data_IF_026831008389
#
_entry.id   IF_026831008389
#
_cell.length_a   1.000
_cell.length_b   1.000
_cell.length_c   1.000
_cell.angle_alpha   90.00
_cell.angle_beta   90.00
_cell.angle_gamma   90.00
#
_symmetry.space_group_name_H-M   'P 1'
#
loop_
_entity.id
_entity.type
_entity.pdbx_description
1 polymer ?
#
# COMPACT_ATOMS: atom_id res chain seq x y z
N UNK A 1 -63.44 -26.97 7.38
CA UNK A 1 -62.20 -27.44 7.21
C UNK A 1 -60.71 -26.83 6.15
N UNK A 2 -60.26 -26.00 6.52
CA UNK A 2 -59.45 -25.68 5.56
C UNK A 2 -57.93 -26.15 4.98
N UNK A 3 -57.59 -26.43 4.14
CA UNK A 3 -55.96 -26.96 4.25
C UNK A 3 -55.25 -25.83 3.87
N UNK A 4 -54.13 -26.19 4.84
CA UNK A 4 -53.34 -24.80 5.05
C UNK A 4 -52.52 -25.34 4.29
N UNK A 5 -51.90 -24.00 3.49
CA UNK A 5 -50.80 -24.37 2.37
C UNK A 5 -49.69 -24.16 2.58
N UNK A 6 -48.68 -24.91 3.20
CA UNK A 6 -47.56 -24.24 3.23
C UNK A 6 -46.60 -24.06 2.35
N UNK A 7 -46.61 -22.42 2.09
CA UNK A 7 -45.22 -21.98 1.13
C UNK A 7 -43.91 -22.31 1.73
N UNK A 8 -43.20 -23.04 0.99
CA UNK A 8 -42.11 -23.47 1.51
C UNK A 8 -41.20 -22.76 0.20
N UNK A 9 -41.16 -21.05 0.76
CA UNK A 9 -40.04 -20.33 0.07
C UNK A 9 -38.55 -21.15 -0.05
N UNK A 10 -38.29 -21.67 -0.53
CA UNK A 10 -36.65 -21.97 -1.13
C UNK A 10 -36.22 -20.80 -1.40
N UNK A 11 -35.51 -20.01 -0.68
CA UNK A 11 -34.41 -19.18 -0.38
C UNK A 11 -33.03 -19.81 -0.94
N UNK A 12 -32.60 -19.77 -2.64
CA UNK A 12 -31.62 -20.02 -2.80
C UNK A 12 -30.86 -18.96 -2.36
N UNK A 13 -29.76 -19.82 -1.63
CA UNK A 13 -28.37 -18.80 -1.56
C UNK A 13 -27.86 -18.66 -2.95
N UNK A 14 -27.86 -17.12 -3.64
CA UNK A 14 -27.41 -16.68 -4.32
C UNK A 14 -25.86 -17.03 -3.91
N UNK A 15 -25.06 -17.01 -3.45
CA UNK A 15 -23.25 -17.24 -3.86
C UNK A 15 -23.09 -16.90 -5.16
N UNK A 16 -22.99 -15.96 -5.43
CA UNK A 16 -22.48 -14.93 -6.20
C UNK A 16 -20.89 -15.38 -5.83
N UNK A 17 -19.76 -16.02 -6.33
CA UNK A 17 -18.66 -16.65 -6.14
C UNK A 17 -17.92 -15.00 -6.31
N UNK A 18 -17.48 -14.08 -4.73
CA UNK A 18 -16.91 -13.50 -4.57
C UNK A 18 -15.91 -13.88 -5.16
N UNK A 19 -15.86 -12.53 -6.55
CA UNK A 19 -14.56 -12.66 -7.43
C UNK A 19 -13.26 -12.61 -6.36
N UNK A 20 -12.67 -13.27 -6.04
CA UNK A 20 -11.49 -13.12 -5.62
C UNK A 20 -10.37 -12.15 -6.05
N UNK A 21 -10.28 -10.81 -5.95
CA UNK A 21 -9.58 -9.74 -6.35
C UNK A 21 -8.64 -9.40 -5.34
N UNK A 22 -7.36 -10.50 -5.93
CA UNK A 22 -6.29 -10.52 -5.37
C UNK A 22 -5.85 -9.19 -4.54
N UNK A 23 -5.10 -9.66 -3.56
CA UNK A 23 -4.63 -8.55 -3.26
C UNK A 23 -2.83 -8.53 -3.47
N UNK A 24 -2.20 -7.26 -3.81
CA UNK A 24 -0.89 -7.16 -3.73
C UNK A 24 -0.18 -6.25 -2.69
N UNK A 25 0.69 -7.16 -2.16
CA UNK A 25 1.17 -6.78 -0.93
C UNK A 25 2.98 -6.77 -1.15
N UNK A 26 3.36 -5.52 -0.95
CA UNK A 26 4.87 -5.07 -0.72
C UNK A 26 4.86 -5.20 0.80
N UNK A 27 5.95 -5.92 1.22
CA UNK A 27 6.96 -5.95 2.24
C UNK A 27 8.33 -5.59 1.98
N UNK A 28 9.20 -5.63 3.31
CA UNK A 28 10.54 -5.29 3.41
C UNK A 28 11.62 -6.60 2.65
N UNK A 29 10.75 -7.51 3.02
CA UNK A 29 11.66 -8.94 2.27
C UNK A 29 11.84 -9.07 1.18
N UNK A 30 10.34 -8.42 0.24
CA UNK A 30 11.22 -7.67 -1.08
C UNK A 30 12.56 -7.39 -1.48
N UNK A 31 13.12 -6.49 -0.83
CA UNK A 31 13.91 -5.27 -0.93
C UNK A 31 15.25 -5.81 -0.53
N UNK A 32 16.54 -6.15 -1.45
CA UNK A 32 17.90 -6.69 -1.55
C UNK A 32 18.12 -6.11 0.01
N UNK A 33 19.16 -6.74 0.72
CA UNK A 33 19.62 -6.20 1.78
C UNK A 33 21.13 -5.27 1.41
N UNK A 34 20.97 -3.70 1.82
CA UNK A 34 21.44 -3.28 1.54
C UNK A 34 22.39 -2.62 3.08
N UNK A 35 23.83 -2.30 2.95
CA UNK A 35 24.50 -1.19 4.22
C UNK A 35 23.77 -0.66 4.85
N UNK A 36 24.30 0.07 5.89
CA UNK A 36 23.51 0.82 6.82
C UNK A 36 24.11 2.18 6.47
N UNK A 37 23.36 3.19 5.61
CA UNK A 37 23.41 4.49 4.58
C UNK A 37 22.87 4.17 3.42
N UNK A 38 23.65 3.02 2.95
CA UNK A 38 23.28 2.72 1.23
C UNK A 38 21.73 2.36 0.94
N UNK A 39 21.59 3.36 0.02
CA UNK A 39 20.01 3.48 -0.57
C UNK A 39 20.39 3.06 -2.22
N UNK A 40 19.39 2.18 -2.79
CA UNK A 40 19.37 1.62 -3.55
C UNK A 40 18.70 2.81 -4.68
N UNK A 41 19.46 2.81 -5.60
CA UNK A 41 18.54 3.96 -6.96
C UNK A 41 18.70 2.89 -7.87
N UNK A 42 17.08 3.60 -8.87
CA UNK A 42 16.59 2.38 -9.71
C UNK A 42 15.93 1.04 -9.10
N UNK A 43 15.68 0.77 -7.97
CA UNK A 43 14.98 -0.01 -7.22
C UNK A 43 13.35 -0.63 -8.02
N UNK A 44 13.08 -1.98 -8.61
CA UNK A 44 11.85 -2.33 -8.83
C UNK A 44 11.33 -3.98 -8.84
N UNK A 45 10.21 -3.73 -8.21
CA UNK A 45 9.78 -4.93 -8.23
C UNK A 45 8.28 -5.29 -8.35
N UNK A 46 8.64 -6.51 -8.44
CA UNK A 46 6.91 -7.06 -8.91
C UNK A 46 5.57 -7.17 -8.33
N UNK A 47 4.59 -7.18 -7.74
CA UNK A 47 3.47 -7.73 -7.27
C UNK A 47 2.53 -8.66 -8.08
N UNK A 48 2.26 -9.57 -7.62
CA UNK A 48 1.46 -10.25 -8.16
C UNK A 48 0.49 -10.66 -7.32
N UNK A 49 -0.52 -10.91 -7.82
CA UNK A 49 -2.14 -11.23 -7.47
C UNK A 49 -2.21 -12.39 -7.14
N UNK A 50 -3.79 -13.14 -6.45
CA UNK A 50 -4.01 -14.21 -6.92
C UNK A 50 -4.27 -14.61 -8.10
N UNK A 51 -4.85 -14.15 -8.67
CA UNK A 51 -5.07 -14.50 -10.03
C UNK A 51 -3.67 -14.64 -11.53
N UNK A 52 -2.94 -14.15 -10.69
CA UNK A 52 -1.55 -14.42 -11.10
C UNK A 52 -1.03 -13.31 -12.39
N UNK A 53 -1.57 -12.08 -11.83
CA UNK A 53 -1.46 -11.05 -12.76
C UNK A 53 -0.84 -10.18 -11.74
N UNK A 54 0.57 -9.53 -12.61
CA UNK A 54 1.56 -8.70 -11.98
C UNK A 54 1.49 -7.14 -12.23
N UNK A 55 1.74 -6.39 -11.30
CA UNK A 55 2.11 -4.83 -11.74
C UNK A 55 3.40 -4.82 -11.24
N UNK A 56 4.24 -3.99 -11.58
CA UNK A 56 5.54 -3.73 -11.60
C UNK A 56 5.66 -2.13 -10.95
N UNK A 57 6.60 -2.04 -9.85
CA UNK A 57 6.93 -1.04 -9.45
C UNK A 57 8.14 -0.41 -8.95
N UNK A 58 8.51 0.66 -9.38
CA UNK A 58 9.78 1.50 -9.63
C UNK A 58 9.88 2.29 -8.36
N UNK A 59 11.23 2.63 -7.88
CA UNK A 59 11.08 3.82 -6.41
C UNK A 59 12.78 4.19 -6.82
N UNK A 60 13.42 4.98 -6.12
CA UNK A 60 14.41 5.40 -6.27
C UNK A 60 14.82 6.17 -4.80
N UNK A 61 16.07 5.76 -3.87
CA UNK A 61 16.34 5.97 -2.76
C UNK A 61 16.06 5.14 -0.98
N UNK A 62 15.49 3.63 -2.02
CA UNK A 62 15.25 2.64 -0.71
C UNK A 62 16.21 2.09 -0.24
N UNK A 63 15.67 1.69 1.18
CA UNK A 63 16.49 0.81 1.66
C UNK A 63 15.91 -0.18 2.56
N UNK A 64 16.40 -1.25 3.37
CA UNK A 64 15.72 -1.64 4.24
C UNK A 64 16.27 -1.26 5.59
N UNK A 65 15.14 -1.47 6.23
CA UNK A 65 15.23 -0.93 7.51
C UNK A 65 16.15 -2.01 7.98
N UNK A 66 16.98 -1.74 9.90
CA UNK A 66 17.89 -2.08 10.32
C UNK A 66 17.92 -1.66 11.60
N UNK A 67 17.84 -2.56 12.53
CA UNK A 67 17.87 -1.93 14.22
C UNK A 67 16.27 -2.35 14.66
N UNK A 68 16.63 -1.16 15.36
CA UNK A 68 14.77 -0.71 15.72
C UNK A 68 14.04 -0.34 14.74
N UNK A 69 14.45 -0.44 13.10
CA UNK A 69 13.69 -0.54 12.24
C UNK A 69 13.11 -1.53 11.01
N UNK A 70 14.18 -2.84 11.65
CA UNK A 70 14.27 -4.26 11.07
C UNK A 70 12.66 -4.42 10.56
N UNK A 71 12.86 -5.41 9.54
CA UNK A 71 11.05 -5.34 9.13
C UNK A 71 10.30 -4.29 8.29
N UNK A 72 10.89 -2.83 7.92
CA UNK A 72 10.19 -2.09 7.80
C UNK A 72 11.39 -1.62 6.32
N UNK A 73 10.71 -0.94 4.97
CA UNK A 73 11.30 0.21 3.99
C UNK A 73 11.18 0.86 4.61
N UNK A 74 13.17 1.55 4.33
CA UNK A 74 13.22 2.85 4.37
C UNK A 74 13.14 3.97 3.37
N UNK A 75 12.41 4.91 3.23
CA UNK A 75 12.68 5.96 2.52
C UNK A 75 12.71 7.21 3.05
N UNK A 76 14.03 7.77 2.48
CA UNK A 76 14.62 8.68 2.32
C UNK A 76 13.75 10.14 2.37
N UNK A 77 13.43 10.66 3.21
CA UNK A 77 12.83 12.22 3.52
C UNK A 77 13.37 12.96 1.87
N UNK A 78 12.05 13.57 1.45
CA UNK A 78 12.05 14.91 0.25
C UNK A 78 12.82 14.22 -0.92
N UNK A 79 13.48 12.78 -0.88
CA UNK A 79 13.71 12.21 -2.46
C UNK A 79 13.55 11.04 -2.75
N UNK A 80 12.96 9.92 -1.74
CA UNK A 80 12.57 8.56 -1.80
C UNK A 80 11.04 8.43 -1.94
N UNK A 81 10.94 7.96 -3.53
CA UNK A 81 9.40 7.42 -4.03
C UNK A 81 9.02 5.90 -4.68
N UNK A 82 8.02 5.95 -4.19
CA UNK A 82 7.73 3.89 -5.31
C UNK A 82 6.74 4.84 -5.90
N UNK A 83 6.33 4.00 -7.29
CA UNK A 83 5.63 4.52 -8.17
C UNK A 83 5.06 3.36 -8.96
N UNK A 84 4.06 3.27 -9.27
CA UNK A 84 3.24 2.34 -10.41
C UNK A 84 3.32 3.22 -11.80
N UNK A 85 3.67 2.68 -12.50
CA UNK A 85 3.93 3.46 -14.18
C UNK A 85 2.55 2.79 -15.02
N UNK A 86 1.57 2.37 -14.81
CA UNK A 86 0.49 1.40 -14.86
C UNK A 86 -0.58 2.03 -14.38
N UNK A 87 -1.83 2.57 -14.93
CA UNK A 87 -2.93 2.89 -14.29
C UNK A 87 -3.31 1.84 -13.96
N UNK A 88 -3.69 2.48 -12.52
CA UNK A 88 -4.62 1.33 -11.51
C UNK A 88 -6.09 2.06 -11.03
N UNK A 89 -6.66 1.06 -11.10
CA UNK A 89 -8.08 1.16 -9.93
C UNK A 89 -8.34 0.68 -8.90
N UNK A 90 -8.88 1.41 -7.86
CA UNK A 90 -8.58 0.26 -6.55
C UNK A 90 -8.50 1.08 -5.24
N UNK A 91 -7.98 0.24 -4.01
CA UNK A 91 -7.65 0.32 -2.52
C UNK A 91 -5.94 0.48 -2.61
N UNK A 92 -5.22 1.53 -2.04
CA UNK A 92 -4.14 1.33 -1.61
C UNK A 92 -3.91 1.40 -0.57
N UNK A 93 -3.72 0.26 1.02
CA UNK A 93 -3.27 0.56 2.14
C UNK A 93 -1.92 0.97 2.24
N UNK A 94 -1.53 1.89 2.79
CA UNK A 94 0.01 1.59 3.54
C UNK A 94 -0.11 1.39 4.96
N UNK A 95 0.69 0.40 5.75
CA UNK A 95 0.99 0.64 7.03
C UNK A 95 2.26 0.87 7.16
N UNK A 96 2.58 2.15 8.52
CA UNK A 96 3.68 2.74 8.27
C UNK A 96 3.92 2.59 10.12
N UNK A 97 4.89 2.15 10.39
CA UNK A 97 5.54 1.80 11.87
C UNK A 97 5.46 3.02 12.44
N UNK A 98 4.76 3.25 13.95
CA UNK A 98 4.89 4.14 14.68
C UNK A 98 5.83 4.48 15.09
N UNK A 99 6.38 5.44 15.92
CA UNK A 99 7.11 6.28 16.63
C UNK A 99 7.77 4.96 17.93
N UNK A 100 9.40 5.11 17.30
CA UNK A 100 10.05 4.69 18.23
C UNK A 100 10.80 5.51 19.47
N UNK A 101 10.81 5.69 20.54
CA UNK A 101 11.17 6.26 21.62
C UNK A 101 12.23 6.87 21.78
N UNK A 102 13.29 6.33 20.83
CA UNK A 102 14.59 6.62 20.98
C UNK A 102 15.60 7.66 20.65
N UNK A 103 14.86 7.94 18.96
CA UNK A 103 15.48 9.23 18.42
C UNK A 103 15.14 10.34 17.72
N UNK A 104 13.96 10.85 18.29
CA UNK A 104 12.95 11.91 17.52
C UNK A 104 12.45 11.84 16.47
N UNK A 105 11.48 12.16 15.84
CA UNK A 105 10.41 12.78 14.96
C UNK A 105 10.10 11.87 14.11
N UNK A 106 8.70 11.41 14.12
CA UNK A 106 7.35 10.94 13.23
C UNK A 106 8.28 9.57 11.65
N UNK A 107 7.26 8.79 11.93
CA UNK A 107 7.64 8.50 10.60
C UNK A 107 7.20 9.40 9.52
N UNK A 108 7.38 9.49 8.32
CA UNK A 108 6.96 10.64 7.34
C UNK A 108 5.87 10.68 7.11
N UNK A 109 4.34 11.00 6.69
CA UNK A 109 3.32 10.84 6.27
C UNK A 109 3.81 10.57 4.82
N UNK A 110 2.93 9.91 4.23
CA UNK A 110 2.69 9.16 2.63
C UNK A 110 2.20 10.67 1.92
N UNK A 111 2.98 11.34 0.91
CA UNK A 111 2.30 11.84 0.12
C UNK A 111 2.34 11.46 -1.25
N UNK A 112 0.96 11.77 -2.21
CA UNK A 112 1.07 11.11 -3.29
C UNK A 112 0.66 12.25 -4.96
N UNK A 113 1.42 11.59 -5.71
CA UNK A 113 0.76 11.97 -6.88
C UNK A 113 0.13 10.87 -7.97
N UNK A 114 -1.11 11.35 -8.89
CA UNK A 114 -1.44 10.56 -9.34
C UNK A 114 -1.79 10.82 -11.06
N UNK A 115 -0.32 11.64 -11.17
CA UNK A 115 0.24 11.84 -12.84
C UNK A 115 1.66 11.64 -12.85
N UNK A 116 2.19 10.64 -14.03
CA UNK A 116 3.19 10.08 -13.88
C UNK A 116 4.49 11.56 -14.14
N UNK A 117 4.06 12.55 -14.16
CA UNK A 117 5.23 13.67 -14.50
C UNK A 117 4.70 14.80 -13.45
N UNK A 118 3.55 14.81 -12.29
CA UNK A 118 3.69 15.57 -11.19
C UNK A 118 4.59 16.07 -10.73
N UNK A 119 4.97 17.31 -9.82
CA UNK A 119 5.85 18.04 -8.89
C UNK A 119 4.93 18.04 -7.72
N UNK A 120 3.56 17.86 -8.08
CA UNK A 120 2.62 18.29 -7.10
C UNK A 120 2.98 17.34 -5.94
N UNK A 121 3.08 16.93 -5.34
CA UNK A 121 3.14 16.08 -4.06
C UNK A 121 2.45 16.61 -2.76
N UNK A 122 1.08 16.30 -2.91
CA UNK A 122 -0.13 16.70 -1.83
C UNK A 122 0.16 15.28 -0.58
N UNK A 123 -0.30 15.79 0.52
CA UNK A 123 -1.39 14.30 1.29
C UNK A 123 -2.56 14.45 0.45
N UNK A 124 -3.23 12.72 -0.01
CA UNK A 124 -4.11 12.96 -0.51
C UNK A 124 -5.30 12.66 0.69
N UNK A 125 -6.61 13.00 0.31
CA UNK A 125 -8.01 12.86 1.30
C UNK A 125 -7.72 11.48 1.65
N UNK A 126 -6.95 10.67 2.08
CA UNK A 126 -7.13 9.22 2.55
C UNK A 126 -7.86 9.09 4.08
N UNK A 127 -8.30 7.76 4.24
CA UNK A 127 -8.50 7.74 5.31
C UNK A 127 -7.29 7.06 6.17
N UNK A 128 -7.38 7.64 7.47
CA UNK A 128 -6.01 6.83 8.89
C UNK A 128 -6.59 6.56 10.09
N UNK A 129 -5.99 5.53 9.81
CA UNK A 129 -6.53 4.38 11.32
C UNK A 129 -5.14 4.21 12.70
N UNK A 130 -5.00 4.07 13.41
CA UNK A 130 -4.33 3.96 14.31
C UNK A 130 -4.33 2.11 14.48
N UNK A 131 -3.14 1.52 14.79
CA UNK A 131 -3.41 -0.13 14.44
C UNK A 131 -1.88 -0.32 15.23
N UNK A 132 -2.23 -1.03 16.46
CA UNK A 132 -1.11 -1.65 17.38
C UNK A 132 0.10 -0.41 16.77
N UNK A 133 1.46 -0.74 16.90
CA UNK A 133 2.30 -0.18 16.24
C UNK A 133 2.12 0.40 14.87
N UNK A 134 1.71 0.57 13.85
CA UNK A 134 1.57 1.24 13.05
C UNK A 134 0.42 2.17 12.78
N UNK A 135 0.78 3.21 11.82
CA UNK A 135 -0.62 4.10 11.30
C UNK A 135 -1.00 3.66 9.90
N UNK A 136 -1.93 2.69 9.47
CA UNK A 136 -2.62 2.83 8.14
C UNK A 136 -3.31 3.87 7.53
N UNK A 137 -3.16 4.21 6.26
CA UNK A 137 -3.35 4.64 5.67
C UNK A 137 -3.87 4.36 4.34
N UNK A 138 -5.47 4.45 4.02
CA UNK A 138 -5.78 3.90 2.92
C UNK A 138 -6.29 5.21 1.55
N UNK A 139 -6.15 4.81 0.68
CA UNK A 139 -6.47 5.82 -0.52
C UNK A 139 -7.08 4.72 -1.52
N UNK A 140 -8.29 5.34 -2.21
CA UNK A 140 -9.26 4.92 -3.30
C UNK A 140 -8.51 5.99 -4.44
N UNK A 141 -8.84 5.75 -5.70
CA UNK A 141 -8.64 6.18 -6.69
C UNK A 141 -9.07 5.02 -8.11
N UNK A 142 -9.67 5.73 -8.82
CA UNK A 142 -9.78 5.41 -10.26
C UNK A 142 -8.88 5.73 -11.73
N UNK A 143 -8.69 4.93 -12.01
CA UNK A 143 -7.79 5.25 -13.46
C UNK A 143 -6.69 6.35 -13.33
N UNK A 144 -5.95 5.74 -12.04
CA UNK A 144 -4.40 7.13 -11.88
C UNK A 144 -3.15 6.21 -12.04
N UNK A 145 -2.52 6.77 -12.07
CA UNK A 145 -0.85 6.55 -11.81
C UNK A 145 -1.09 6.55 -10.45
N UNK A 146 0.07 5.94 -9.74
CA UNK A 146 0.22 6.02 -8.29
C UNK A 146 1.43 5.84 -7.92
N UNK A 147 2.00 7.48 -7.45
CA UNK A 147 2.97 7.31 -6.50
C UNK A 147 2.96 7.71 -5.30
N UNK A 148 3.62 7.20 -4.83
CA UNK A 148 4.00 8.28 -2.85
C UNK A 148 5.08 7.82 -2.42
N UNK A 149 5.38 8.87 -1.41
CA UNK A 149 6.72 9.53 -1.51
C UNK A 149 6.90 9.34 0.09
N UNK A 150 8.16 9.56 0.79
CA UNK A 150 8.19 10.21 1.87
C UNK A 150 8.17 11.64 2.24
N UNK A 151 6.78 12.60 3.47
CA UNK A 151 6.70 13.77 3.08
C UNK A 151 8.18 14.45 3.34
N UNK A 152 8.02 15.98 3.42
CA UNK A 152 8.97 16.61 3.56
C UNK A 152 10.02 16.38 5.05
N UNK A 153 9.23 15.73 5.99
CA UNK A 153 9.99 16.52 6.88
C UNK A 153 10.87 15.60 8.21
N UNK A 154 10.17 13.96 7.70
CA UNK A 154 10.97 12.82 8.26
C UNK A 154 10.79 11.68 6.94
N UNK A 155 12.04 10.61 7.53
CA UNK A 155 11.93 9.56 6.56
C UNK A 155 10.32 8.89 6.78
N UNK A 156 10.07 7.70 6.07
CA UNK A 156 8.81 6.83 6.18
C UNK A 156 9.33 5.58 6.06
N UNK A 157 8.84 4.94 7.14
CA UNK A 157 9.79 3.23 7.82
C UNK A 157 7.91 2.69 7.40
N UNK A 158 7.92 2.27 6.24
CA UNK A 158 6.80 1.16 5.64
C UNK A 158 7.03 -0.48 5.76
N UNK A 159 6.13 -0.63 6.60
CA UNK A 159 5.65 -2.13 6.90
C UNK A 159 5.30 -2.61 5.90
N UNK A 160 4.48 -2.43 5.55
CA UNK A 160 3.82 -3.19 4.29
C UNK A 160 3.03 -2.29 3.39
N UNK A 161 2.71 -1.79 1.87
CA UNK A 161 1.75 -1.85 1.17
C UNK A 161 1.17 -3.23 0.82
N UNK A 162 -0.28 -2.71 0.45
CA UNK A 162 -1.45 -3.72 -0.27
C UNK A 162 -2.31 -2.89 -0.95
N UNK A 163 -2.69 -3.37 -1.98
CA UNK A 163 -3.47 -2.85 -3.76
C UNK A 163 -4.18 -4.09 -3.37
N UNK A 164 -5.77 -3.13 -3.56
CA UNK A 164 -6.92 -4.39 -3.61
C UNK A 164 -7.58 -3.87 -4.82
N UNK A 165 -7.41 -4.32 -6.30
CA UNK A 165 -7.54 -3.96 -7.13
C UNK A 165 -9.89 -3.59 -7.37
N UNK A 166 -9.67 -2.68 -7.96
CA UNK A 166 -11.45 -2.39 -7.92
C UNK A 166 -12.16 -3.23 -9.41
N UNK A 167 -13.27 -4.16 -8.85
CA UNK A 167 -13.75 -4.77 -10.24
C UNK A 167 -14.23 -3.22 -11.08
N UNK A 168 -13.98 -3.54 -12.28
CA UNK A 168 -14.04 -2.80 -13.55
C UNK A 168 -15.52 -3.46 -13.76
#
# INVERSE_FOLDING_TARGET
MAPSSEESSQQIPSSEPALSQGSWSLDSSAIQDTEQNQYLNSYSFALTDSLGSEVFFYGDYIQRGKGEWEGTLQMKKGVSYIECRTLLSGTLSLSIKKRVSSYGDFTGIPVFSLSPNSSDWAEKDGTKKEEGDAVVYTYSFASSYVRFAAGEKNALYLLSASFIPSAD
#
